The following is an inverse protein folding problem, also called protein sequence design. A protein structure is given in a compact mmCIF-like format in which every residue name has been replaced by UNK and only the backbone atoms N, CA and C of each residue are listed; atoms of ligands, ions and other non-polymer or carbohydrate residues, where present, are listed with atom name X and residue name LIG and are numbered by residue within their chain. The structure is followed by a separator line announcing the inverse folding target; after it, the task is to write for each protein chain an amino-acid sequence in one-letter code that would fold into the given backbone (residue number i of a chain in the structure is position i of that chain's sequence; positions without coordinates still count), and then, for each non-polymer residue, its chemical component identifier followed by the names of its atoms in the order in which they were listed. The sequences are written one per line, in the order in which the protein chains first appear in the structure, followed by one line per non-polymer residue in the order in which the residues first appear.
data_IF_533871269573
#
_entry.id   IF_533871269573
#
_cell.length_a   1.000
_cell.length_b   1.000
_cell.length_c   1.000
_cell.angle_alpha   90.00
_cell.angle_beta   90.00
_cell.angle_gamma   90.00
#
_symmetry.space_group_name_H-M   'P 1'
#
loop_
_entity.id
_entity.type
_entity.pdbx_description
1 polymer ?
#
# COMPACT_ATOMS: atom_id res chain seq x y z
N UNK A 1 9.49 28.73 4.23
CA UNK A 1 10.31 28.05 3.26
C UNK A 1 8.58 27.71 2.15
N UNK A 2 9.28 27.01 1.18
CA UNK A 2 8.34 26.92 -0.12
C UNK A 2 8.00 25.64 0.05
N UNK A 3 6.58 25.08 0.22
CA UNK A 3 6.21 23.81 0.08
C UNK A 3 7.11 22.56 -0.89
N UNK A 4 7.21 21.93 -0.61
CA UNK A 4 8.17 20.31 -1.54
C UNK A 4 7.53 20.16 -2.53
N UNK A 5 8.52 19.89 -3.78
CA UNK A 5 7.62 18.65 -4.58
C UNK A 5 7.69 17.53 -4.74
N UNK A 6 7.06 16.57 -4.18
CA UNK A 6 7.42 15.19 -4.04
C UNK A 6 6.70 13.96 -5.45
N UNK A 7 7.74 13.24 -5.49
CA UNK A 7 7.55 12.04 -6.73
C UNK A 7 6.81 10.98 -6.00
N UNK A 8 5.96 10.43 -6.35
CA UNK A 8 5.77 9.10 -6.10
C UNK A 8 5.50 7.82 -6.86
N UNK A 9 5.77 6.97 -6.18
CA UNK A 9 4.73 5.33 -7.02
C UNK A 9 4.91 4.45 -6.33
N UNK A 10 4.08 3.27 -6.38
CA UNK A 10 3.93 2.24 -5.58
C UNK A 10 4.11 1.10 -5.81
N UNK A 11 4.35 -0.14 -4.77
CA UNK A 11 4.51 -1.33 -5.52
C UNK A 11 3.87 -2.37 -4.70
N UNK A 12 3.15 -3.51 -4.91
CA UNK A 12 2.35 -4.32 -4.52
C UNK A 12 0.42 -4.13 -4.87
N UNK A 13 0.35 -2.69 -5.62
CA UNK A 13 -0.63 -2.01 -5.92
C UNK A 13 -1.91 -3.65 -6.87
N UNK A 14 -2.76 -4.25 -5.95
CA UNK A 14 -3.51 -5.05 -6.98
C UNK A 14 -5.11 -4.40 -6.58
N UNK A 15 -5.29 -3.31 -6.41
CA UNK A 15 -6.43 -2.68 -6.18
C UNK A 15 -7.17 -3.38 -4.58
N UNK A 16 -8.30 -3.77 -4.91
CA UNK A 16 -9.04 -4.51 -3.52
C UNK A 16 -8.65 -5.78 -3.39
N UNK A 17 -8.16 -6.44 -4.44
CA UNK A 17 -7.29 -7.79 -4.34
C UNK A 17 -6.15 -7.88 -2.97
N UNK A 18 -6.70 -8.09 -1.85
CA UNK A 18 -5.57 -8.06 -0.86
C UNK A 18 -5.04 -9.60 -0.11
N UNK A 19 -6.34 -10.56 -0.61
CA UNK A 19 -5.67 -11.81 0.00
C UNK A 19 -5.44 -12.84 -1.42
N UNK A 20 -4.42 -13.26 -1.60
CA UNK A 20 -4.04 -14.74 -2.38
C UNK A 20 -3.67 -14.13 -3.56
N UNK A 21 -3.44 -12.34 -3.48
CA UNK A 21 -2.67 -11.75 -4.63
C UNK A 21 -1.06 -12.51 -4.45
N UNK A 22 -0.70 -11.91 -5.67
CA UNK A 22 0.81 -11.82 -5.86
C UNK A 22 1.60 -11.20 -4.69
N UNK A 23 1.30 -9.90 -4.15
CA UNK A 23 2.14 -9.57 -2.85
C UNK A 23 1.15 -9.69 -1.68
N UNK A 24 1.74 -10.01 -0.47
CA UNK A 24 1.61 -9.61 0.95
C UNK A 24 1.69 -8.31 1.71
N UNK A 25 2.33 -7.54 0.84
CA UNK A 25 2.58 -6.51 1.48
C UNK A 25 2.50 -5.07 0.15
N UNK A 26 1.83 -3.81 0.51
CA UNK A 26 2.13 -2.63 -0.45
C UNK A 26 2.54 -1.71 0.34
N UNK A 27 3.46 -1.06 -0.80
CA UNK A 27 4.25 -0.20 -0.51
C UNK A 27 4.09 0.88 -1.37
N UNK A 28 4.30 2.57 -0.82
CA UNK A 28 3.70 3.85 -1.65
C UNK A 28 5.09 4.50 -0.94
N UNK A 29 5.99 4.36 -1.93
CA UNK A 29 6.94 5.52 -1.79
C UNK A 29 7.01 7.05 -1.77
N UNK A 30 7.35 7.88 -1.78
CA UNK A 30 7.84 9.07 -2.12
C UNK A 30 9.24 10.03 -1.58
N UNK A 31 9.17 10.18 -2.96
CA UNK A 31 10.96 11.01 -3.33
C UNK A 31 11.05 12.75 -3.21
N UNK A 32 11.71 13.18 -2.23
CA UNK A 32 11.92 14.97 -2.40
C UNK A 32 13.07 15.45 -2.84
N UNK A 33 13.46 15.11 -3.97
CA UNK A 33 14.73 15.03 -5.06
C UNK A 33 14.31 16.10 -6.15
N UNK A 34 15.15 17.33 -6.36
CA UNK A 34 15.25 17.91 -7.50
C UNK A 34 15.75 17.09 -8.87
N UNK A 35 15.24 17.44 -10.04
CA UNK A 35 14.97 16.69 -11.32
C UNK A 35 16.40 16.23 -11.51
N UNK A 36 17.41 17.29 -11.62
CA UNK A 36 18.91 16.81 -12.06
C UNK A 36 19.58 15.75 -10.60
N UNK A 37 19.50 15.40 -10.15
CA UNK A 37 19.89 15.25 -8.29
C UNK A 37 19.15 13.67 -8.71
N UNK A 38 17.68 13.99 -9.31
CA UNK A 38 17.27 12.71 -9.82
C UNK A 38 17.87 11.78 -11.11
N UNK A 39 18.04 12.17 -12.07
CA UNK A 39 18.86 11.84 -12.96
C UNK A 39 20.19 11.33 -12.92
N UNK A 40 20.98 12.28 -12.36
CA UNK A 40 22.50 11.81 -11.48
C UNK A 40 22.21 10.95 -10.96
N UNK A 41 21.60 10.33 -9.88
CA UNK A 41 20.98 9.14 -9.35
C UNK A 41 20.74 8.34 -9.85
N UNK A 42 19.88 8.28 -10.70
CA UNK A 42 19.43 7.34 -11.93
C UNK A 42 20.95 6.98 -12.47
N UNK A 43 21.67 7.71 -13.44
CA UNK A 43 22.73 6.92 -13.50
C UNK A 43 23.31 6.51 -13.23
N UNK A 44 24.07 6.83 -11.60
CA UNK A 44 24.48 6.24 -10.81
C UNK A 44 24.39 4.31 -10.65
N UNK A 45 23.32 4.38 -10.16
CA UNK A 45 22.76 3.56 -9.97
C UNK A 45 22.65 2.53 -11.23
N UNK A 46 22.40 3.01 -12.43
CA UNK A 46 23.26 2.38 -13.48
C UNK A 46 24.36 1.22 -14.23
N UNK A 47 25.07 2.76 -13.57
CA UNK A 47 26.58 1.75 -13.58
C UNK A 47 26.77 1.12 -12.36
N UNK A 48 26.22 1.03 -11.53
CA UNK A 48 26.53 0.16 -10.13
C UNK A 48 25.99 -0.79 -10.60
N UNK A 49 24.78 -1.04 -11.76
CA UNK A 49 24.20 -2.50 -11.57
C UNK A 49 25.41 -3.19 -13.20
N UNK A 50 25.50 -2.22 -13.67
CA UNK A 50 26.77 -2.57 -14.61
C UNK A 50 26.10 -3.62 -15.94
N UNK A 51 24.23 -3.45 -15.99
CA UNK A 51 23.98 -4.21 -17.21
C UNK A 51 23.28 -3.51 -18.46
N UNK A 52 23.16 -4.21 -19.68
CA UNK A 52 22.88 -2.74 -20.75
C UNK A 52 21.26 -2.68 -20.87
N UNK A 53 20.43 -3.39 -19.50
CA UNK A 53 19.05 -3.30 -19.66
C UNK A 53 18.19 -1.76 -19.59
N UNK A 54 17.74 -1.49 -20.75
CA UNK A 54 16.73 0.11 -20.95
C UNK A 54 16.15 -0.04 -20.07
N UNK A 55 15.12 -0.60 -19.67
CA UNK A 55 14.53 -0.67 -18.16
C UNK A 55 14.68 -1.61 -17.13
N UNK A 56 15.19 -1.02 -15.65
CA UNK A 56 15.21 -1.32 -14.57
C UNK A 56 13.83 -1.49 -13.39
N UNK A 57 13.38 -2.68 -13.08
CA UNK A 57 12.89 -2.54 -12.35
C UNK A 57 13.65 -3.13 -10.62
N UNK A 58 12.67 -2.86 -9.54
CA UNK A 58 13.59 -2.99 -8.17
C UNK A 58 13.71 -4.42 -8.30
N UNK A 59 13.59 -5.43 -8.88
CA UNK A 59 13.57 -6.74 -8.92
C UNK A 59 15.23 -7.14 -9.66
N UNK A 60 15.61 -6.31 -10.40
CA UNK A 60 17.12 -6.05 -10.97
C UNK A 60 17.67 -5.39 -9.94
N UNK A 61 17.50 -4.57 -9.10
CA UNK A 61 18.34 -4.07 -7.82
C UNK A 61 18.49 -4.98 -7.12
N UNK A 62 17.09 -6.05 -6.34
CA UNK A 62 17.32 -7.14 -5.44
C UNK A 62 17.94 -8.43 -5.45
N UNK A 63 18.33 -8.31 -6.72
CA UNK A 63 19.46 -9.79 -7.03
C UNK A 63 21.11 -9.24 -6.01
N UNK A 64 21.90 -10.15 -5.23
CA UNK A 64 22.66 -10.68 -4.19
C UNK A 64 23.99 -9.67 -4.99
N UNK A 65 23.91 -9.79 -6.90
CA UNK A 65 24.96 -9.42 -7.32
C UNK A 65 24.96 -8.05 -7.20
N UNK A 66 23.86 -7.06 -6.94
CA UNK A 66 23.62 -5.70 -6.69
C UNK A 66 23.63 -5.10 -5.45
N UNK A 67 23.92 -5.96 -4.51
CA UNK A 67 23.78 -5.23 -3.13
C UNK A 67 24.45 -4.08 -2.69
N UNK A 68 25.55 -3.60 -3.31
CA UNK A 68 26.07 -2.72 -3.29
C UNK A 68 25.58 -1.17 -3.98
N UNK A 69 24.49 -1.50 -5.27
CA UNK A 69 23.69 -0.78 -5.94
C UNK A 69 23.14 -0.21 -4.49
N UNK A 70 22.31 -1.20 -3.93
CA UNK A 70 21.40 -0.82 -3.06
C UNK A 70 21.40 -0.56 -1.95
N UNK A 71 22.92 -0.85 -1.41
CA UNK A 71 23.05 -0.05 0.01
C UNK A 71 23.29 1.26 -0.09
N UNK A 72 24.01 1.23 -1.37
CA UNK A 72 24.24 3.31 -1.68
C UNK A 72 22.94 4.01 -1.82
N UNK A 73 21.48 2.99 -2.84
CA UNK A 73 20.59 3.40 -2.82
C UNK A 73 19.97 4.30 -1.72
N UNK A 74 20.08 3.18 -0.86
CA UNK A 74 19.62 3.51 0.84
C UNK A 74 20.63 4.35 1.79
N UNK A 75 21.57 4.73 1.33
CA UNK A 75 22.33 5.24 2.26
C UNK A 75 22.75 6.89 1.76
N UNK A 76 23.06 7.02 0.41
CA UNK A 76 23.17 8.54 0.18
C UNK A 76 22.18 9.32 -0.49
N UNK A 77 21.88 8.94 -1.83
CA UNK A 77 20.87 9.90 -2.36
C UNK A 77 19.43 10.01 -1.52
N UNK A 78 19.24 9.48 -0.96
CA UNK A 78 17.63 9.32 -0.63
C UNK A 78 17.92 9.92 1.17
N UNK A 79 18.47 9.96 2.06
CA UNK A 79 18.99 10.35 3.09
C UNK A 79 18.06 11.96 3.14
N UNK A 80 16.82 11.81 4.31
CA UNK A 80 15.94 12.76 4.01
C UNK A 80 15.24 13.41 3.17
N UNK A 81 15.03 12.97 2.01
CA UNK A 81 14.64 12.62 1.19
C UNK A 81 13.90 11.81 0.26
N UNK A 82 13.48 11.01 0.85
CA UNK A 82 12.61 9.76 0.78
C UNK A 82 11.76 9.84 2.18
N UNK A 83 10.65 8.53 2.01
CA UNK A 83 9.84 7.56 2.43
C UNK A 83 8.90 6.81 2.15
N UNK A 84 8.72 5.99 2.66
CA UNK A 84 8.01 4.49 2.09
C UNK A 84 7.22 4.47 3.69
N UNK A 85 5.38 4.14 2.86
CA UNK A 85 4.22 3.94 3.95
C UNK A 85 4.48 2.59 3.26
N UNK A 86 4.67 1.42 4.48
CA UNK A 86 4.22 0.18 4.60
C UNK A 86 2.62 -0.95 4.84
N UNK A 87 2.31 -1.35 3.88
CA UNK A 87 1.28 -1.76 4.45
C UNK A 87 1.47 -3.60 4.46
N UNK A 88 0.84 -4.00 5.53
CA UNK A 88 0.90 -5.80 5.78
C UNK A 88 -0.98 -5.67 5.26
N UNK A 89 -1.42 -6.20 3.83
CA UNK A 89 -2.44 -6.33 3.54
C UNK A 89 -3.38 -7.20 4.68
N UNK A 90 -3.10 -7.97 5.10
CA UNK A 90 -3.73 -9.14 6.11
C UNK A 90 -4.39 -8.06 7.58
N UNK A 91 -3.54 -7.48 7.80
CA UNK A 91 -3.54 -6.49 8.89
C UNK A 91 -4.24 -5.66 8.61
N UNK A 92 -3.91 -4.86 7.56
CA UNK A 92 -5.47 -3.49 6.53
C UNK A 92 -6.26 -3.77 6.59
N UNK A 93 -6.46 -5.47 6.33
CA UNK A 93 -8.11 -6.05 5.97
C UNK A 93 -8.79 -6.33 7.60
N UNK A 94 -8.05 -6.76 8.16
CA UNK A 94 -7.92 -6.98 9.42
C UNK A 94 -8.55 -5.70 10.42
N UNK A 95 -7.79 -4.52 10.47
CA UNK A 95 -8.80 -3.19 10.74
C UNK A 95 -9.71 -3.45 9.93
N UNK A 96 -9.99 -3.01 8.55
CA UNK A 96 -11.19 -3.01 8.05
C UNK A 96 -12.46 -3.93 8.40
N UNK A 97 -12.02 -5.28 8.69
CA UNK A 97 -13.33 -5.89 9.57
C UNK A 97 -13.87 -5.27 10.95
N UNK A 98 -12.82 -4.79 11.44
CA UNK A 98 -13.10 -4.27 12.57
C UNK A 98 -14.02 -2.92 12.70
N UNK A 99 -13.39 -2.14 11.41
CA UNK A 99 -14.59 -0.44 11.32
C UNK A 99 -15.59 -1.04 10.90
N UNK A 100 -16.01 -2.18 9.64
CA UNK A 100 -16.86 -2.30 8.92
C UNK A 100 -17.99 -3.60 9.50
N UNK A 101 -17.35 -4.44 10.40
CA UNK A 101 -18.24 -5.49 10.78
C UNK A 101 -18.70 -5.39 12.11
N UNK A 102 -17.56 -4.66 13.18
CA UNK A 102 -17.43 -4.68 14.62
C UNK A 102 -18.11 -3.67 15.16
N UNK A 103 -17.48 -2.59 14.45
CA UNK A 103 -17.84 -1.05 15.10
C UNK A 103 -18.95 0.05 13.72
N UNK A 104 -18.98 -1.00 12.87
CA UNK A 104 -20.04 -0.39 11.70
C UNK A 104 -19.84 0.98 10.97
N UNK A 105 -18.23 1.49 11.53
CA UNK A 105 -17.84 2.77 11.19
C UNK A 105 -18.62 3.01 9.80
N UNK A 106 -19.23 4.47 9.59
CA UNK A 106 -20.21 4.75 8.58
C UNK A 106 -18.95 5.36 7.34
N UNK A 107 -19.68 5.53 6.16
CA UNK A 107 -18.88 5.73 5.01
C UNK A 107 -18.55 7.37 5.03
N UNK A 108 -17.79 8.26 4.35
CA UNK A 108 -16.31 8.18 4.42
C UNK A 108 -15.21 8.01 5.54
N UNK A 109 -16.11 7.88 6.68
CA UNK A 109 -15.32 7.90 7.70
C UNK A 109 -14.32 6.54 8.21
N UNK A 110 -14.85 5.63 7.81
CA UNK A 110 -13.97 4.04 7.67
C UNK A 110 -12.55 4.11 6.74
N UNK A 111 -12.55 5.16 5.92
CA UNK A 111 -11.24 5.37 5.23
C UNK A 111 -9.92 5.76 5.84
N UNK A 112 -10.56 6.52 6.61
CA UNK A 112 -9.21 7.21 7.42
C UNK A 112 -8.74 6.16 9.02
N UNK A 113 -9.64 4.74 9.39
CA UNK A 113 -9.56 4.28 10.16
C UNK A 113 -8.24 3.78 9.78
N UNK A 114 -7.27 3.40 10.99
CA UNK A 114 -6.46 2.52 11.19
C UNK A 114 -6.46 0.79 11.98
N UNK A 115 -5.66 -0.05 11.65
CA UNK A 115 -5.67 -0.96 12.72
C UNK A 115 -4.93 -0.44 13.89
N UNK A 116 -5.94 -0.68 15.09
CA UNK A 116 -6.23 -0.68 16.37
C UNK A 116 -5.50 -2.00 16.96
N UNK A 117 -5.52 -1.97 18.27
CA UNK A 117 -5.31 -3.14 19.20
C UNK A 117 -5.79 -4.56 18.75
N UNK A 118 -7.42 -4.34 18.65
CA UNK A 118 -8.26 -5.71 18.49
C UNK A 118 -8.45 -6.18 16.52
N UNK A 119 -7.82 -5.16 15.66
CA UNK A 119 -7.38 -5.56 14.38
C UNK A 119 -5.78 -6.30 14.61
N UNK A 120 -5.11 -5.51 15.64
CA UNK A 120 -3.91 -6.64 15.43
C UNK A 120 -4.14 -8.30 16.23
N UNK A 121 -5.07 -8.31 17.26
CA UNK A 121 -5.38 -9.42 17.85
C UNK A 121 -6.19 -10.39 16.61
N UNK A 122 -7.20 -10.05 16.02
CA UNK A 122 -7.42 -10.48 14.67
C UNK A 122 -6.69 -11.18 13.67
N UNK A 123 -6.05 -10.77 13.34
CA UNK A 123 -5.11 -10.59 12.56
C UNK A 123 -4.07 -11.84 13.04
N UNK A 124 -3.47 -11.49 14.02
CA UNK A 124 -2.93 -13.02 15.31
C UNK A 124 -3.54 -14.04 15.02
N UNK A 125 -4.87 -14.09 15.77
CA UNK A 125 -5.35 -15.14 16.80
C UNK A 125 -6.69 -15.81 15.55
N UNK A 126 -7.06 -14.71 14.40
CA UNK A 126 -8.19 -15.24 12.73
C UNK A 126 -7.30 -16.42 12.73
N UNK A 127 -6.14 -17.33 11.89
CA UNK A 127 -5.28 -18.07 11.31
C UNK A 127 -5.84 -19.07 12.80
N UNK A 128 -5.34 -18.76 13.78
CA UNK A 128 -4.99 -19.92 14.89
C UNK A 128 -6.30 -20.77 15.81
N UNK A 129 -7.71 -19.68 15.03
CA UNK A 129 -8.90 -20.06 16.37
C UNK A 129 -9.60 -20.65 14.64
N UNK A 130 -9.18 -20.20 13.62
CA UNK A 130 -10.22 -20.32 12.03
C UNK A 130 -9.61 -21.74 11.22
N UNK A 131 -8.17 -21.97 11.90
CA UNK A 131 -7.26 -22.45 10.60
C UNK A 131 -7.10 -21.54 9.52
N UNK A 132 -5.70 -21.67 9.49
CA UNK A 132 -4.81 -20.84 8.04
C UNK A 132 -5.70 -20.57 6.93
N UNK A 133 -5.99 -21.77 6.14
CA UNK A 133 -6.74 -21.91 4.74
C UNK A 133 -8.53 -21.41 5.08
N UNK A 134 -9.34 -21.74 6.52
CA UNK A 134 -10.47 -21.37 6.16
C UNK A 134 -10.95 -19.75 6.59
N UNK A 135 -9.45 -19.34 7.35
CA UNK A 135 -9.18 -17.47 7.61
C UNK A 135 -9.05 -17.04 6.21
N UNK A 136 -8.09 -17.29 5.85
CA UNK A 136 -7.61 -16.84 4.29
C UNK A 136 -8.89 -16.75 3.09
N UNK A 137 -9.58 -18.07 2.78
CA UNK A 137 -11.06 -18.04 2.42
C UNK A 137 -11.84 -16.68 2.72
N UNK A 138 -11.87 -16.39 4.09
CA UNK A 138 -13.13 -15.98 4.80
C UNK A 138 -12.42 -14.30 4.52
N UNK A 139 -11.65 -13.96 4.86
CA UNK A 139 -10.59 -12.84 3.93
C UNK A 139 -10.47 -12.46 2.70
N UNK A 140 -10.99 -13.19 2.02
CA UNK A 140 -11.06 -13.05 0.56
C UNK A 140 -12.10 -13.05 -0.56
N UNK A 141 -13.40 -13.80 0.70
CA UNK A 141 -14.68 -13.54 0.69
C UNK A 141 -14.75 -12.21 0.95
N UNK A 142 -14.10 -11.49 1.98
CA UNK A 142 -15.04 -10.17 2.70
C UNK A 142 -14.13 -9.25 1.29
N UNK A 143 -12.85 -9.28 0.94
CA UNK A 143 -12.49 -8.44 -0.21
C UNK A 143 -13.42 -8.55 -1.79
N UNK A 144 -13.92 -9.73 -1.59
CA UNK A 144 -14.87 -10.33 -2.83
C UNK A 144 -16.13 -9.47 -2.85
N UNK A 145 -16.64 -9.10 -1.30
CA UNK A 145 -18.10 -8.48 -1.50
C UNK A 145 -17.58 -6.79 -1.57
N UNK A 146 -16.99 -6.18 -1.04
CA UNK A 146 -17.06 -4.74 -1.81
C UNK A 146 -16.03 -4.61 -2.86
N UNK A 147 -15.65 -5.52 -3.37
CA UNK A 147 -14.88 -5.53 -4.83
C UNK A 147 -15.91 -4.80 -5.88
N UNK A 148 -15.05 -3.45 -6.86
CA UNK A 148 -16.38 -2.66 -7.79
C UNK A 148 -16.30 -3.37 -9.54
N UNK A 149 -15.07 -3.84 -9.28
CA UNK A 149 -14.68 -4.25 -10.57
C UNK A 149 -14.58 -5.93 -10.86
N UNK A 150 -15.44 -6.76 -11.76
CA UNK A 150 -15.56 -7.97 -12.24
C UNK A 150 -14.31 -8.21 -12.81
N UNK A 151 -13.37 -8.13 -13.17
CA UNK A 151 -12.46 -8.45 -14.56
C UNK A 151 -11.65 -9.44 -14.09
N UNK A 152 -11.71 -10.14 -12.56
CA UNK A 152 -10.50 -11.48 -12.35
C UNK A 152 -11.57 -12.68 -11.50
N UNK A 153 -12.70 -12.08 -10.97
CA UNK A 153 -13.29 -13.34 -10.23
C UNK A 153 -14.70 -12.50 -9.75
N UNK A 154 -15.52 -13.62 -10.08
CA UNK A 154 -16.99 -13.25 -9.09
C UNK A 154 -16.99 -12.76 -7.83
N UNK A 155 -17.54 -11.69 -8.10
CA UNK A 155 -18.27 -10.63 -6.87
C UNK A 155 -18.52 -11.80 -5.60
N UNK A 156 -17.93 -11.82 -4.52
CA UNK A 156 -19.29 -12.36 -3.55
C UNK A 156 -20.40 -11.40 -2.84
N UNK A 157 -21.30 -12.45 -2.90
CA UNK A 157 -22.39 -11.77 -2.74
C UNK A 157 -22.89 -11.29 -1.28
N UNK A 158 -23.52 -10.33 -0.97
CA UNK A 158 -23.85 -10.18 0.44
C UNK A 158 -24.22 -11.97 1.45
N UNK A 159 -25.11 -12.56 0.57
CA UNK A 159 -25.82 -13.92 0.92
C UNK A 159 -24.77 -14.50 1.07
N UNK A 160 -24.06 -14.83 -0.24
CA UNK A 160 -22.50 -16.02 0.50
C UNK A 160 -21.42 -15.69 1.48
N UNK A 161 -21.24 -14.38 2.04
CA UNK A 161 -20.32 -13.50 2.65
C UNK A 161 -21.28 -13.91 4.04
N UNK A 162 -22.23 -13.74 4.38
CA UNK A 162 -23.21 -13.62 5.79
C UNK A 162 -23.54 -15.31 5.96
N UNK A 163 -23.26 -15.97 5.11
CA UNK A 163 -23.50 -16.92 5.21
C UNK A 163 -22.38 -18.29 6.07
N UNK A 164 -21.15 -17.41 6.44
CA UNK A 164 -20.09 -17.69 7.14
C UNK A 164 -20.02 -17.50 8.89
N UNK A 165 -20.96 -18.48 9.20
CA UNK A 165 -21.51 -18.28 10.70
C UNK A 165 -20.61 -18.61 11.32
N UNK A 166 -19.80 -19.76 11.41
CA UNK A 166 -18.64 -20.51 11.71
C UNK A 166 -17.24 -19.29 12.42
N UNK A 167 -17.38 -18.12 11.05
CA UNK A 167 -16.45 -16.96 11.36
C UNK A 167 -16.79 -15.78 12.03
N UNK A 168 -18.19 -15.70 11.78
CA UNK A 168 -18.44 -14.28 11.75
C UNK A 168 -19.59 -14.16 13.40
N UNK A 169 -19.57 -15.20 13.78
CA UNK A 169 -20.45 -15.24 15.10
C UNK A 169 -21.82 -14.21 15.31
N UNK A 170 -21.64 -13.46 15.79
CA UNK A 170 -22.60 -11.90 16.06
C UNK A 170 -21.89 -10.68 14.87
N UNK A 171 -21.03 -10.70 14.21
CA UNK A 171 -20.62 -9.97 13.66
C UNK A 171 -21.86 -9.87 12.25
N UNK A 172 -22.77 -11.02 11.98
CA UNK A 172 -23.84 -10.85 11.03
C UNK A 172 -24.83 -9.94 10.94
N UNK A 173 -24.94 -8.94 12.30
CA UNK A 173 -25.48 -7.92 12.46
C UNK A 173 -24.78 -7.17 11.55
N UNK A 174 -24.05 -6.91 11.22
CA UNK A 174 -23.66 -5.50 10.21
C UNK A 174 -23.88 -5.82 8.67
N UNK A 175 -24.49 -6.94 8.41
CA UNK A 175 -25.11 -7.33 7.14
C UNK A 175 -25.58 -6.12 6.60
N UNK A 176 -26.90 -5.01 6.97
CA UNK A 176 -27.56 -4.34 6.49
C UNK A 176 -26.79 -2.89 5.82
N UNK A 177 -26.06 -2.70 6.82
CA UNK A 177 -24.84 -1.46 6.49
C UNK A 177 -24.14 -2.34 5.50
N UNK A 178 -23.34 -3.30 5.70
CA UNK A 178 -22.07 -3.85 4.22
C UNK A 178 -22.94 -4.29 3.23
N UNK A 179 -24.14 -4.30 3.44
CA UNK A 179 -24.79 -4.46 1.89
C UNK A 179 -25.07 -2.97 1.07
N UNK A 180 -25.47 -1.80 2.08
CA UNK A 180 -25.89 -0.78 1.53
C UNK A 180 -24.29 -0.06 1.01
N UNK A 181 -23.49 -0.07 1.88
CA UNK A 181 -21.67 0.13 1.37
C UNK A 181 -21.69 -0.30 0.25
N UNK A 182 -21.95 -1.48 -0.01
CA UNK A 182 -21.46 -1.96 -1.52
C UNK A 182 -22.62 -1.72 -2.59
N UNK A 183 -23.49 -1.66 -2.21
CA UNK A 183 -24.66 -0.97 -3.58
C UNK A 183 -24.09 0.21 -3.87
N UNK A 184 -24.10 0.98 -2.78
CA UNK A 184 -23.47 2.58 -3.07
C UNK A 184 -22.05 2.62 -3.64
N UNK A 185 -20.40 1.95 -3.51
CA UNK A 185 -19.95 1.78 -4.05
C UNK A 185 -20.03 1.12 -5.61
N UNK A 186 -20.82 0.50 -5.74
CA UNK A 186 -21.21 -0.12 -7.53
C UNK A 186 -22.27 0.89 -8.44
N UNK A 187 -22.54 2.02 -7.55
CA UNK A 187 -23.31 2.66 -8.07
C UNK A 187 -22.57 4.03 -8.35
N UNK A 188 -21.38 4.23 -7.58
CA UNK A 188 -20.61 5.37 -8.06
C UNK A 188 -19.27 4.75 -7.80
N UNK A 189 -18.40 5.07 -9.51
CA UNK A 189 -17.11 4.00 -9.42
C UNK A 189 -16.26 5.65 -8.97
N UNK A 190 -16.28 6.53 -8.91
CA UNK A 190 -15.88 7.85 -7.93
C UNK A 190 -15.97 8.01 -6.63
N UNK A 191 -16.42 6.59 -5.39
CA UNK A 191 -16.28 6.21 -4.71
C UNK A 191 -15.00 5.67 -4.27
N UNK A 192 -14.09 5.77 -3.18
CA UNK A 192 -12.39 5.37 -2.88
C UNK A 192 -13.41 4.01 -1.89
N UNK A 193 -13.12 2.91 -2.49
CA UNK A 193 -13.44 1.46 -1.43
C UNK A 193 -12.21 1.44 -0.15
N UNK A 194 -13.19 1.20 0.93
CA UNK A 194 -12.49 1.34 1.98
C UNK A 194 -11.37 -0.11 2.06
N UNK A 195 -11.31 -0.94 1.07
CA UNK A 195 -10.25 -1.88 1.24
C UNK A 195 -9.01 -1.49 0.14
N UNK A 196 -9.02 -0.19 -0.49
CA UNK A 196 -8.00 0.14 -0.98
C UNK A 196 -6.75 0.88 -0.06
N UNK A 197 -5.64 0.32 -0.29
CA UNK A 197 -5.03 0.57 0.75
C UNK A 197 -3.98 1.90 0.00
N UNK A 198 -4.08 2.03 -1.33
CA UNK A 198 -3.56 3.34 -2.28
C UNK A 198 -3.58 4.99 -1.30
N UNK A 199 -5.33 4.67 -1.39
CA UNK A 199 -5.56 6.04 -0.92
C UNK A 199 -5.44 6.91 0.28
N UNK A 200 -5.37 5.85 1.15
CA UNK A 200 -5.04 6.18 2.50
C UNK A 200 -3.33 6.52 2.41
N UNK A 201 -2.46 5.63 2.22
CA UNK A 201 -1.26 5.30 1.95
C UNK A 201 -0.64 6.92 1.61
N UNK A 202 -1.53 7.41 0.58
CA UNK A 202 -0.85 8.00 -0.24
C UNK A 202 -1.91 9.86 0.89
N UNK A 203 -2.86 9.80 1.73
CA UNK A 203 -3.19 11.08 2.17
C UNK A 203 -2.02 11.10 3.71
N UNK A 204 -1.62 9.80 4.13
CA UNK A 204 -0.30 10.21 5.16
C UNK A 204 1.21 10.48 4.37
N UNK A 205 1.09 9.88 3.10
CA UNK A 205 2.43 10.88 2.48
C UNK A 205 2.62 11.68 2.63
N UNK A 206 1.30 12.37 1.90
CA UNK A 206 0.45 13.92 1.89
C UNK A 206 0.56 14.87 3.06
N UNK A 207 0.39 14.42 4.33
CA UNK A 207 0.39 14.64 5.61
C UNK A 207 1.58 15.08 6.24
N UNK A 208 2.68 14.04 5.74
CA UNK A 208 4.31 14.14 6.39
C UNK A 208 5.06 14.98 5.79
N UNK A 209 4.63 14.85 4.12
CA UNK A 209 5.16 15.82 3.18
C UNK A 209 5.11 17.33 2.96
N UNK A 210 3.90 17.72 3.41
CA UNK A 210 2.97 18.81 3.19
C UNK A 210 3.08 19.33 2.22
N UNK A 211 3.43 18.72 0.46
CA UNK A 211 4.01 19.23 -0.89
C UNK A 211 2.74 19.80 -1.17
N UNK A 212 3.37 21.22 -2.00
CA UNK A 212 2.15 21.61 -2.96
C UNK A 212 2.23 20.84 -4.12
N UNK A 213 2.89 20.48 -4.96
CA UNK A 213 2.92 19.46 -5.50
C UNK A 213 3.38 17.91 -5.61
N UNK A 214 2.70 16.94 -6.26
CA UNK A 214 2.73 15.72 -6.56
C UNK A 214 2.88 15.68 -7.84
N UNK A 215 3.66 14.81 -8.03
CA UNK A 215 4.48 14.00 -9.68
C UNK A 215 4.12 12.65 -9.00
N UNK A 216 3.29 11.58 -10.04
CA UNK A 216 3.17 10.44 -9.43
C UNK A 216 3.25 9.55 -11.44
N UNK A 217 3.30 8.11 -11.11
CA UNK A 217 3.20 6.86 -12.01
C UNK A 217 1.94 7.08 -12.18
N UNK A 218 1.39 6.52 -13.82
CA UNK A 218 -0.01 6.71 -14.18
C UNK A 218 -0.85 5.48 -13.46
N UNK A 219 -1.77 6.11 -12.20
CA UNK A 219 -2.33 5.24 -11.75
C UNK A 219 -3.91 5.50 -11.81
N UNK A 220 -4.34 4.84 -12.62
CA UNK A 220 -6.24 4.57 -12.82
C UNK A 220 -6.95 5.02 -11.58
N UNK A 221 -6.59 4.50 -10.37
CA UNK A 221 -7.58 4.61 -9.57
C UNK A 221 -7.43 6.15 -8.60
N UNK A 222 -6.41 7.23 -9.23
CA UNK A 222 -6.21 8.38 -8.21
C UNK A 222 -6.87 9.46 -9.23
N UNK A 223 -8.00 9.27 -9.07
CA UNK A 223 -8.68 10.61 -9.95
C UNK A 223 -9.24 11.88 -9.23
N UNK A 224 -9.42 12.97 -9.66
CA UNK A 224 -9.79 14.18 -8.77
C UNK A 224 -10.50 14.02 -7.31
N UNK A 225 -11.67 13.33 -7.62
CA UNK A 225 -12.57 12.99 -6.89
C UNK A 225 -12.60 11.96 -5.64
N UNK A 226 -12.07 11.23 -6.07
CA UNK A 226 -11.48 9.88 -5.26
C UNK A 226 -10.34 10.78 -4.20
N UNK A 227 -9.26 11.24 -4.86
CA UNK A 227 -8.15 12.32 -3.85
C UNK A 227 -8.96 13.22 -3.47
N UNK A 228 -10.09 14.25 -3.41
CA UNK A 228 -10.88 14.97 -2.37
C UNK A 228 -11.29 14.07 -1.50
N UNK A 229 -11.57 13.20 -1.42
CA UNK A 229 -12.05 11.90 -0.39
C UNK A 229 -11.34 12.12 0.99
N UNK A 230 -10.22 12.13 0.90
CA UNK A 230 -9.43 11.77 1.54
C UNK A 230 -8.05 13.01 2.00
N UNK A 231 -7.81 13.87 0.99
CA UNK A 231 -6.49 14.88 1.17
C UNK A 231 -7.32 15.95 0.67
N UNK A 232 -7.19 17.06 1.79
CA UNK A 232 -7.61 18.42 1.82
C UNK A 232 -6.81 19.56 2.30
N UNK A 233 -6.08 20.36 1.73
CA UNK A 233 -6.04 20.64 0.25
C UNK A 233 -5.59 19.64 -0.49
N UNK A 234 -6.20 19.44 -2.20
CA UNK A 234 -5.63 18.27 -2.69
C UNK A 234 -4.30 19.16 -3.32
N UNK A 235 -3.16 18.88 -3.68
CA UNK A 235 -2.14 19.25 -3.87
C UNK A 235 -1.97 19.30 -5.58
N UNK A 236 -1.10 20.16 -6.17
CA UNK A 236 -0.98 20.35 -7.88
C UNK A 236 -0.73 18.78 -8.29
N UNK A 237 -1.19 18.48 -8.71
CA UNK A 237 -1.15 16.69 -9.49
C UNK A 237 -0.66 17.13 -10.67
N UNK A 238 0.37 15.78 -10.99
CA UNK A 238 0.80 15.36 -12.57
C UNK A 238 0.96 13.93 -12.99
N UNK A 239 0.50 13.35 -13.34
CA UNK A 239 0.51 11.92 -14.01
C UNK A 239 2.02 11.82 -15.37
N UNK A 240 2.87 10.91 -14.35
CA UNK A 240 3.62 10.74 -15.74
C UNK A 240 4.58 9.49 -16.06
N UNK A 241 4.74 9.38 -17.04
CA UNK A 241 5.44 7.89 -17.58
C UNK A 241 6.90 8.17 -16.23
N UNK A 242 6.94 7.30 -15.68
CA UNK A 242 8.01 6.46 -15.12
C UNK A 242 9.34 6.30 -15.89
N UNK A 243 9.19 6.22 -16.99
CA UNK A 243 10.71 6.04 -18.08
C UNK A 243 10.97 7.49 -18.22
N UNK A 244 10.20 8.69 -18.51
CA UNK A 244 10.58 9.80 -18.66
C UNK A 244 11.23 10.42 -17.55
N UNK A 245 10.48 10.36 -16.22
CA UNK A 245 10.60 10.91 -14.99
C UNK A 245 11.38 10.38 -13.89
N UNK A 246 12.98 10.83 -13.87
CA UNK A 246 13.79 10.03 -13.10
C UNK A 246 13.55 10.22 -11.61
N UNK A 247 12.57 11.18 -10.97
CA UNK A 247 12.15 11.14 -9.71
C UNK A 247 11.19 10.10 -9.16
N UNK A 248 10.33 9.81 -10.37
CA UNK A 248 9.51 8.67 -10.51
C UNK A 248 9.90 7.33 -10.13
N UNK A 249 11.43 7.08 -11.21
CA UNK A 249 11.83 5.91 -11.49
C UNK A 249 12.35 5.72 -10.02
N UNK A 250 13.22 6.68 -8.70
CA UNK A 250 13.69 6.33 -7.92
C UNK A 250 12.40 6.14 -6.66
N UNK A 251 11.15 6.86 -7.18
CA UNK A 251 10.10 5.83 -6.05
C UNK A 251 9.82 4.98 -6.60
N UNK A 252 9.77 3.97 -7.78
CA UNK A 252 9.88 3.00 -8.60
C UNK A 252 10.03 2.01 -7.63
N UNK A 253 11.90 1.67 -7.48
CA UNK A 253 12.52 1.31 -6.86
C UNK A 253 12.74 1.27 -5.82
N UNK A 254 12.82 2.54 -4.81
CA UNK A 254 12.32 2.54 -3.47
C UNK A 254 11.09 1.93 -3.42
N UNK A 255 10.33 2.11 -3.76
CA UNK A 255 8.75 1.38 -3.43
C UNK A 255 8.93 -0.18 -3.57
N UNK A 256 9.25 -0.69 -5.10
CA UNK A 256 9.57 -2.64 -4.88
C UNK A 256 10.64 -2.71 -4.54
N UNK A 257 11.64 -1.87 -4.12
CA UNK A 257 12.54 -2.35 -2.92
C UNK A 257 12.29 -2.56 -1.28
N UNK A 258 11.13 -1.65 -0.81
CA UNK A 258 11.06 -1.69 0.47
C UNK A 258 9.77 -2.80 0.48
N UNK A 259 8.81 -3.09 -0.40
CA UNK A 259 7.95 -4.24 -0.47
C UNK A 259 8.86 -5.34 -0.66
N UNK A 260 9.47 -5.44 -1.22
CA UNK A 260 10.32 -7.09 -0.78
C UNK A 260 11.03 -7.23 0.22
N UNK A 261 12.00 -6.40 0.90
CA UNK A 261 12.94 -6.39 1.79
C UNK A 261 11.47 -6.62 3.19
N UNK A 262 10.40 -6.04 2.89
CA UNK A 262 9.55 -6.09 4.32
C UNK A 262 8.60 -7.43 3.98
N UNK A 263 8.19 -7.85 2.53
CA UNK A 263 7.86 -9.32 2.43
C UNK A 263 9.11 -10.40 2.86
N UNK A 264 10.16 -10.20 2.91
CA UNK A 264 11.15 -11.21 2.86
C UNK A 264 10.95 -11.30 4.65
N UNK A 265 10.67 -10.29 5.26
CA UNK A 265 10.86 -10.54 6.57
C UNK A 265 9.69 -11.07 6.92
N UNK A 266 8.77 -10.75 6.87
CA UNK A 266 7.33 -11.48 6.93
C UNK A 266 7.76 -13.20 6.95
N UNK A 267 8.09 -13.69 5.79
CA UNK A 267 8.53 -14.70 5.75
C UNK A 267 9.70 -15.93 6.75
N UNK A 268 10.24 -14.49 7.09
CA UNK A 268 11.23 -14.86 8.30
C UNK A 268 12.44 -15.23 7.74
N UNK A 269 12.87 -14.43 6.11
CA UNK A 269 14.32 -14.27 5.85
C UNK A 269 14.95 -13.23 4.84
N UNK A 270 14.33 -12.28 5.90
CA UNK A 270 14.62 -10.61 5.38
C UNK A 270 15.93 -10.58 6.03
N UNK A 271 16.73 -9.66 5.01
CA UNK A 271 18.06 -8.98 4.74
C UNK A 271 17.98 -7.86 6.00
N UNK A 272 19.00 -8.52 7.36
CA UNK A 272 18.62 -7.54 8.51
C UNK A 272 19.45 -5.92 8.04
N UNK A 273 20.39 -6.46 7.50
CA UNK A 273 21.00 -5.22 6.91
C UNK A 273 20.57 -4.44 6.08
N UNK A 274 20.03 -4.64 5.14
CA UNK A 274 19.15 -3.63 4.79
C UNK A 274 17.94 -3.26 4.79
N UNK A 275 17.42 -4.14 5.57
CA UNK A 275 16.21 -3.65 6.64
C UNK A 275 16.63 -2.38 7.34
N UNK A 276 17.57 -2.83 8.28
CA UNK A 276 18.08 -1.33 8.97
C UNK A 276 18.75 0.01 8.37
N UNK A 277 18.83 -0.25 7.11
CA UNK A 277 19.09 1.00 5.73
C UNK A 277 17.54 1.33 5.38
N UNK A 278 16.93 0.41 5.13
CA UNK A 278 15.67 0.89 4.92
C UNK A 278 14.57 1.67 5.86
N UNK A 279 14.65 1.43 7.50
CA UNK A 279 14.20 1.46 8.83
C UNK A 279 13.89 3.54 8.66
N UNK A 280 14.86 4.35 8.35
CA UNK A 280 14.44 5.76 8.38
C UNK A 280 13.84 6.34 7.76
N UNK A 281 13.23 5.76 6.60
CA UNK A 281 12.23 5.79 5.32
C UNK A 281 11.14 5.40 5.66
N UNK A 282 10.60 4.51 6.53
CA UNK A 282 9.79 3.66 7.16
C UNK A 282 8.61 4.82 7.85
N UNK A 283 7.51 5.72 6.96
CA UNK A 283 6.57 6.29 8.04
C UNK A 283 6.09 6.09 8.88
N UNK A 284 5.91 6.52 10.37
CA UNK A 284 4.86 5.83 11.51
C UNK A 284 3.37 5.63 11.33
N UNK A 285 3.06 5.77 10.07
CA UNK A 285 1.94 5.72 9.80
C UNK A 285 1.70 4.56 8.80
N UNK A 286 2.38 3.45 8.71
CA UNK A 286 2.60 2.48 8.28
C UNK A 286 2.21 1.24 8.82
N UNK A 287 1.19 0.50 8.08
CA UNK A 287 0.68 -0.68 8.95
C UNK A 287 1.30 -1.91 8.81
N UNK A 288 1.91 -2.54 10.15
CA UNK A 288 2.74 -3.11 10.45
C UNK A 288 2.80 -3.77 11.78
N UNK A 289 2.41 -5.65 11.81
CA UNK A 289 2.85 -6.17 12.98
C UNK A 289 3.66 -5.93 13.97
N UNK A 290 4.38 -5.64 14.33
CA UNK A 290 5.67 -5.01 14.67
C UNK A 290 5.84 -3.57 15.07
N UNK A 291 7.00 -3.22 15.28
CA UNK A 291 7.24 -1.50 15.01
C UNK A 291 8.00 -1.80 13.43
N UNK A 292 7.87 -0.50 13.09
CA UNK A 292 8.28 -0.90 11.70
C UNK A 292 9.93 -1.15 11.77
N UNK A 293 10.27 -1.70 12.67
CA UNK A 293 11.76 -1.90 12.79
C UNK A 293 11.89 -3.12 13.82
N UNK A 294 10.72 -3.93 13.52
CA UNK A 294 11.03 -5.43 14.51
C UNK A 294 11.11 -6.29 13.08
#
# INVERSE_FOLDING_TARGET
MRPPTIACDESGSEGVNLIGANTAVFAHAAVRLEPEAAAECVTRLRELIGSPALEYKANHLLRAKNRAALEWLLTEPLADNASVLLVDKALFLAGKIVDLLIDQTPYPECLRCRPDARARALHRDGPRIHGTCRWSEFLRSFTGLLRTSNRRLPATTPARFFAQTDVLGDWVAARPRLTALRDQLLADPGLVSPLDPLMPALADTIAFWRPDKVIHDEQPSLTPARLAQLIDPVPQWRFVDSKSEPRVQIADFLAGVARRLTEETLHGGGDADLVTLLRPYVLPASVWIGDPAD
#
